data_IF_737580266749
#
_entry.id   IF_737580266749
#
_cell.length_a   1.000
_cell.length_b   1.000
_cell.length_c   1.000
_cell.angle_alpha   90.00
_cell.angle_beta   90.00
_cell.angle_gamma   90.00
#
_symmetry.space_group_name_H-M   'P 1'
#
loop_
_entity.id
_entity.type
_entity.pdbx_description
1 polymer ?
#
# COMPACT_ATOMS: atom_id res chain seq x y z
N UNK A 1 1.20 13.63 5.87
CA UNK A 1 1.96 12.42 5.87
C UNK A 1 0.66 11.23 5.50
N UNK A 2 0.72 10.07 5.18
CA UNK A 2 0.06 9.10 4.59
C UNK A 2 -0.42 8.68 5.87
N UNK A 3 -1.96 8.90 6.79
CA UNK A 3 -2.66 8.24 7.53
C UNK A 3 -3.28 6.81 7.36
N UNK A 4 -2.67 5.78 7.55
CA UNK A 4 -2.81 4.71 7.34
C UNK A 4 -3.82 4.21 9.25
N UNK A 5 -5.26 3.73 8.21
CA UNK A 5 -6.14 3.07 9.45
C UNK A 5 -5.86 1.71 9.58
N UNK A 6 -4.69 1.42 9.04
CA UNK A 6 -4.42 -0.47 9.07
C UNK A 6 -5.61 -1.81 8.55
N UNK A 7 -6.56 -0.71 7.89
CA UNK A 7 -7.51 -2.00 7.62
C UNK A 7 -7.12 -2.90 7.26
N UNK A 8 -6.19 -3.06 6.44
CA UNK A 8 -5.95 -3.91 5.60
C UNK A 8 -5.98 -4.21 3.61
N UNK A 9 -6.91 -3.71 3.44
CA UNK A 9 -7.59 -3.70 2.26
C UNK A 9 -6.53 -3.63 1.28
N UNK A 10 -5.20 -2.41 1.21
CA UNK A 10 -3.92 -2.59 0.07
C UNK A 10 -3.24 -3.88 0.11
N UNK A 11 -3.04 -4.88 1.75
CA UNK A 11 -2.60 -6.37 1.59
C UNK A 11 -3.45 -7.15 1.29
N UNK A 12 -4.73 -7.27 0.77
CA UNK A 12 -5.52 -8.10 0.03
C UNK A 12 -6.30 -7.72 -1.64
N UNK A 13 -5.09 -6.81 -2.22
CA UNK A 13 -5.59 -6.25 -3.61
C UNK A 13 -4.40 -6.31 -4.31
N UNK A 14 -3.49 -7.21 -3.94
CA UNK A 14 -2.01 -6.80 -4.54
C UNK A 14 -2.31 -7.46 -5.86
N UNK A 15 -3.04 -8.48 -6.44
CA UNK A 15 -2.86 -9.10 -7.99
C UNK A 15 -3.50 -7.42 -9.39
N UNK A 16 -3.70 -6.41 -8.32
CA UNK A 16 -4.02 -5.34 -9.14
C UNK A 16 -2.84 -4.11 -9.12
N UNK A 17 -1.96 -4.51 -9.27
CA UNK A 17 -0.38 -4.14 -8.91
C UNK A 17 0.82 -5.27 -9.58
N UNK A 18 1.23 -5.45 -10.20
CA UNK A 18 2.58 -6.27 -10.39
C UNK A 18 3.85 -5.83 -9.40
N UNK A 19 3.86 -4.88 -9.45
CA UNK A 19 4.51 -4.48 -8.03
C UNK A 19 4.76 -5.04 -6.89
N UNK A 20 3.53 -5.87 -6.71
CA UNK A 20 3.50 -6.51 -5.39
C UNK A 20 3.55 -8.05 -5.73
N UNK A 21 3.94 -8.56 -7.34
CA UNK A 21 4.00 -10.13 -7.15
C UNK A 21 4.72 -11.12 -6.08
N UNK A 22 5.73 -10.38 -5.30
CA UNK A 22 6.45 -11.08 -4.26
C UNK A 22 6.37 -11.19 -3.25
N UNK A 23 5.30 -10.04 -2.75
CA UNK A 23 4.52 -10.14 -1.75
C UNK A 23 3.10 -10.99 -1.37
N UNK A 24 2.19 -11.35 -3.09
CA UNK A 24 1.42 -11.87 -3.40
C UNK A 24 1.64 -13.24 -2.75
N UNK A 25 0.51 -14.03 -1.94
CA UNK A 25 0.50 -15.75 -1.46
C UNK A 25 0.00 -16.37 -2.99
N UNK A 26 -0.16 -15.69 -4.09
CA UNK A 26 -0.76 -16.56 -5.16
C UNK A 26 -2.61 -16.36 -5.29
N UNK A 27 -3.15 -15.48 -4.31
CA UNK A 27 -4.66 -14.80 -4.39
C UNK A 27 -5.08 -13.41 -4.60
N UNK A 28 -3.92 -12.47 -4.22
CA UNK A 28 -4.01 -11.39 -4.31
C UNK A 28 -3.66 -10.81 -2.89
N UNK A 29 -3.84 -11.65 -2.31
CA UNK A 29 -3.48 -11.58 -0.95
C UNK A 29 -1.69 -11.89 -0.05
N UNK A 30 -1.45 -10.39 0.44
CA UNK A 30 -0.10 -10.14 0.69
C UNK A 30 0.42 -11.92 1.81
N UNK A 31 1.29 -11.99 1.66
CA UNK A 31 1.71 -13.50 2.42
C UNK A 31 2.39 -12.98 4.01
N UNK A 32 2.00 -11.87 4.07
CA UNK A 32 2.21 -11.20 5.75
C UNK A 32 1.34 -10.67 6.36
N UNK A 33 0.10 -10.67 5.73
CA UNK A 33 -1.63 -10.07 6.10
C UNK A 33 -1.57 -10.95 7.30
N UNK A 34 -2.07 -11.14 8.26
CA UNK A 34 -2.36 -11.39 9.68
C UNK A 34 -3.73 -10.74 10.50
N UNK A 35 -4.99 -11.46 9.81
CA UNK A 35 -5.99 -10.46 10.05
C UNK A 35 -6.33 -9.26 9.33
N UNK A 36 -6.25 -7.96 9.34
CA UNK A 36 -6.19 -6.55 9.28
C UNK A 36 -4.71 -5.80 9.34
N UNK A 37 -3.54 -6.41 9.99
CA UNK A 37 -2.10 -6.10 10.20
C UNK A 37 -1.14 -6.73 9.55
N UNK A 38 -0.18 -5.88 9.56
CA UNK A 38 0.85 -6.70 8.59
C UNK A 38 1.67 -7.15 9.75
N UNK A 39 2.13 -8.34 9.60
CA UNK A 39 2.80 -9.33 10.63
C UNK A 39 4.45 -9.02 10.53
N UNK A 40 4.78 -7.77 9.89
CA UNK A 40 6.24 -6.75 9.33
C UNK A 40 5.95 -5.41 9.42
N UNK A 41 4.35 -5.33 10.30
CA UNK A 41 4.91 -3.45 9.54
C UNK A 41 5.68 -2.43 9.63
N UNK A 42 6.62 -2.86 10.86
CA UNK A 42 7.61 -2.22 10.99
C UNK A 42 8.80 -2.48 9.89
N UNK A 43 9.00 -3.85 9.35
CA UNK A 43 10.21 -4.01 8.33
C UNK A 43 9.54 -3.74 6.87
N UNK A 44 8.24 -3.22 6.85
CA UNK A 44 7.65 -3.70 5.42
C UNK A 44 8.65 -2.88 4.36
N UNK A 45 8.67 -3.54 3.71
CA UNK A 45 8.66 -3.33 1.91
C UNK A 45 8.90 -1.47 1.49
N UNK A 46 9.56 -1.25 1.00
CA UNK A 46 10.01 0.46 0.79
C UNK A 46 8.52 0.72 -0.09
N UNK A 47 8.35 -0.16 -0.84
CA UNK A 47 6.78 -0.16 -1.92
C UNK A 47 5.56 0.34 -1.04
N UNK A 48 5.59 -0.44 0.49
CA UNK A 48 4.41 -0.53 1.13
C UNK A 48 4.63 0.87 2.58
N UNK A 49 5.72 1.55 2.18
CA UNK A 49 5.95 3.14 3.27
C UNK A 49 5.93 3.99 2.16
N UNK A 50 4.77 4.58 2.28
CA UNK A 50 4.36 5.69 1.26
C UNK A 50 5.13 6.91 1.41
N UNK A 51 5.50 7.64 2.66
CA UNK A 51 6.18 8.75 2.55
C UNK A 51 8.13 8.54 2.37
N UNK A 52 8.29 7.15 2.99
CA UNK A 52 9.55 6.99 2.56
C UNK A 52 9.84 6.44 1.10
N UNK A 53 8.49 6.12 0.54
CA UNK A 53 8.53 5.99 -0.98
C UNK A 53 8.57 6.96 -1.94
N UNK A 54 7.57 8.20 -1.44
CA UNK A 54 8.28 9.45 -2.31
C UNK A 54 9.63 10.04 -2.00
N UNK A 55 9.78 10.46 -0.87
CA UNK A 55 11.93 10.32 -0.98
C UNK A 55 12.19 9.53 -1.67
N UNK A 56 12.21 8.45 -2.31
CA UNK A 56 13.51 7.86 -2.82
C UNK A 56 12.24 7.96 -4.36
N UNK A 57 11.36 7.78 -4.74
CA UNK A 57 11.10 7.49 -5.80
C UNK A 57 10.40 8.81 -6.64
N UNK A 58 9.32 9.22 -6.33
CA UNK A 58 8.01 10.59 -6.56
C UNK A 58 8.76 11.94 -6.66
N UNK A 59 9.66 12.11 -5.53
CA UNK A 59 10.24 13.61 -5.06
C UNK A 59 10.56 14.41 -6.24
N UNK A 60 11.17 13.83 -7.28
CA UNK A 60 11.04 14.57 -8.33
C UNK A 60 10.22 14.98 -9.25
N UNK A 61 9.09 13.90 -9.32
CA UNK A 61 7.82 13.62 -10.12
C UNK A 61 6.99 14.79 -9.61
N UNK A 62 6.44 14.26 -8.43
CA UNK A 62 5.43 15.17 -8.27
C UNK A 62 5.36 16.27 -6.93
N UNK A 63 4.78 16.87 -6.93
CA UNK A 63 4.43 17.50 -5.35
C UNK A 63 4.17 15.97 -4.02
N UNK A 64 4.47 16.17 -2.88
CA UNK A 64 4.23 15.62 -1.88
C UNK A 64 2.64 15.31 -1.37
N UNK A 65 1.82 16.38 -2.09
CA UNK A 65 0.37 16.69 -1.44
C UNK A 65 -0.29 16.54 -2.48
N UNK A 66 0.34 16.31 -4.03
CA UNK A 66 -0.46 15.46 -5.34
C UNK A 66 0.47 13.92 -5.33
N UNK A 67 1.02 13.23 -4.40
CA UNK A 67 1.25 11.74 -3.88
C UNK A 67 0.35 11.90 -2.88
N UNK A 68 0.27 12.39 -1.63
CA UNK A 68 -0.38 11.97 -0.81
C UNK A 68 -2.21 11.64 -1.17
N UNK A 69 -2.28 12.74 -2.09
CA UNK A 69 -4.03 12.66 -2.84
C UNK A 69 -4.07 11.45 -3.39
N UNK A 70 -3.20 11.44 -4.35
CA UNK A 70 -3.61 10.00 -4.86
C UNK A 70 -3.51 8.50 -4.18
N UNK A 71 -2.36 8.57 -3.30
CA UNK A 71 -2.26 7.14 -2.52
C UNK A 71 -3.97 7.39 -1.33
N UNK A 72 -4.32 8.80 -1.20
CA UNK A 72 -5.70 8.20 -0.28
C UNK A 72 -6.46 7.72 -1.42
N UNK A 73 -6.81 8.90 -2.95
CA UNK A 73 -8.04 7.94 -3.66
C UNK A 73 -7.80 6.22 -3.50
N UNK A 74 -6.95 5.80 -4.38
CA UNK A 74 -6.04 4.42 -4.52
C UNK A 74 -6.43 3.88 -2.50
N UNK A 75 -6.37 4.28 -1.44
CA UNK A 75 -6.65 3.76 -0.34
C UNK A 75 -8.27 3.37 -0.35
N UNK A 76 -9.10 4.84 -0.78
CA UNK A 76 -10.60 4.67 -0.70
C UNK A 76 -11.13 3.13 -1.54
N UNK A 77 -10.33 3.64 -2.94
CA UNK A 77 -10.83 2.36 -3.83
C UNK A 77 -10.84 0.97 -3.36
N UNK A 78 -9.54 1.14 -3.09
CA UNK A 78 -9.47 -0.15 -2.19
C UNK A 78 -10.24 -0.93 -1.19
N UNK A 79 -10.57 0.05 -0.26
CA UNK A 79 -11.44 -0.44 0.55
C UNK A 79 -12.67 -0.82 0.23
N UNK A 80 -13.07 0.19 -0.65
CA UNK A 80 -14.50 -0.20 -1.66
C UNK A 80 -14.70 -1.39 -2.50
N UNK A 81 -13.66 -1.96 -2.50
CA UNK A 81 -13.78 -3.49 -3.43
C UNK A 81 -14.06 -4.62 -2.56
N UNK A 82 -13.76 -4.30 -0.79
CA UNK A 82 -14.07 -5.16 0.20
C UNK A 82 -15.31 -5.41 0.66
N UNK A 83 -16.35 -4.40 0.14
CA UNK A 83 -17.89 -4.21 0.36
C UNK A 83 -18.44 -5.58 -0.04
#
# INVERSE_FOLDING_TARGET
>A
MFECDCCGACCRHLDLSKLYAELDRGDGTCKYLSGNLCSIYEKRPLLCRIDESYQKFFKEVMSVDTYYHLNHEACQTLKNLEK
#
